data_IF_356044921087
#
_entry.id   IF_356044921087
#
_cell.length_a   1.000
_cell.length_b   1.000
_cell.length_c   1.000
_cell.angle_alpha   90.00
_cell.angle_beta   90.00
_cell.angle_gamma   90.00
#
_symmetry.space_group_name_H-M   'P 1'
#
loop_
_entity.id
_entity.type
_entity.pdbx_description
1 polymer ?
#
# COMPACT_ATOMS: atom_id res chain seq x y z
N UNK A 1 23.45 48.16 66.14
CA UNK A 1 24.11 47.26 66.29
C UNK A 1 22.91 46.17 66.87
N UNK A 2 22.64 45.20 65.94
CA UNK A 2 21.04 44.51 66.00
C UNK A 2 21.59 43.09 66.52
N UNK A 3 20.80 42.51 67.13
CA UNK A 3 20.88 41.31 67.83
C UNK A 3 19.87 40.44 67.07
N UNK A 4 20.30 39.37 65.74
CA UNK A 4 19.57 38.27 65.50
C UNK A 4 19.90 37.52 66.15
N UNK A 5 18.74 36.37 66.59
CA UNK A 5 18.59 35.22 67.50
C UNK A 5 17.58 34.08 67.12
N UNK A 6 18.38 33.27 66.70
CA UNK A 6 17.73 31.99 65.98
C UNK A 6 16.91 31.00 67.02
N UNK A 7 15.31 31.66 66.50
CA UNK A 7 13.97 31.06 67.23
C UNK A 7 14.18 29.39 67.45
N UNK A 8 14.33 28.81 66.11
CA UNK A 8 14.26 27.27 65.74
C UNK A 8 14.88 26.85 64.86
N UNK A 9 15.58 25.47 64.92
CA UNK A 9 15.98 24.84 63.88
C UNK A 9 15.48 24.37 63.27
N UNK A 10 15.50 24.05 62.23
CA UNK A 10 14.57 23.35 60.61
C UNK A 10 14.38 22.03 61.27
N UNK A 11 12.99 21.57 61.71
CA UNK A 11 12.83 20.00 62.06
C UNK A 11 12.58 19.38 60.49
N UNK A 12 13.20 18.65 60.95
CA UNK A 12 13.81 17.90 59.45
C UNK A 12 12.48 17.11 59.08
N UNK A 13 11.88 16.33 58.39
CA UNK A 13 10.86 15.44 57.99
C UNK A 13 11.20 14.21 58.24
N UNK A 14 10.50 13.61 58.99
CA UNK A 14 11.36 11.92 59.66
C UNK A 14 10.29 11.14 58.86
N UNK A 15 9.23 11.47 58.22
CA UNK A 15 8.93 10.71 57.02
C UNK A 15 8.92 11.63 55.83
N UNK A 16 8.93 10.49 54.29
CA UNK A 16 9.08 11.47 53.38
C UNK A 16 7.38 11.77 53.27
N UNK A 17 7.77 12.81 52.98
CA UNK A 17 6.45 13.05 52.01
C UNK A 17 5.74 12.78 50.87
N UNK A 18 4.31 12.14 51.52
CA UNK A 18 4.01 11.02 50.52
C UNK A 18 4.24 11.15 48.63
N UNK A 19 4.88 10.05 48.63
CA UNK A 19 5.70 10.12 47.06
C UNK A 19 4.28 9.55 46.31
N UNK A 20 3.47 10.45 45.49
CA UNK A 20 2.51 10.05 44.83
C UNK A 20 3.39 10.13 43.88
N UNK A 21 4.75 9.86 43.43
CA UNK A 21 5.05 9.76 41.84
C UNK A 21 4.94 8.79 41.19
N UNK A 22 4.66 7.81 41.71
CA UNK A 22 3.77 6.44 40.80
C UNK A 22 2.25 6.39 40.83
N UNK A 23 2.03 6.99 41.33
CA UNK A 23 0.54 7.83 40.96
C UNK A 23 0.31 8.23 39.95
N UNK A 24 1.31 9.02 39.74
CA UNK A 24 1.60 10.55 38.42
C UNK A 24 1.92 9.96 37.69
N UNK A 25 2.49 9.01 37.32
CA UNK A 25 3.58 8.03 36.29
C UNK A 25 2.58 7.18 35.46
N UNK A 26 1.42 6.10 37.02
CA UNK A 26 0.55 5.26 35.88
C UNK A 26 -0.21 6.11 35.82
N UNK A 27 -1.16 7.34 36.01
CA UNK A 27 -1.75 7.79 35.42
C UNK A 27 -1.59 8.38 34.43
N UNK A 28 -0.47 9.16 33.92
CA UNK A 28 0.05 9.96 32.78
C UNK A 28 0.17 8.49 31.97
N UNK A 29 0.81 7.42 32.31
CA UNK A 29 0.54 6.19 31.01
C UNK A 29 -0.44 5.65 30.62
N UNK A 30 -1.44 5.81 31.59
CA UNK A 30 -2.73 5.40 31.25
C UNK A 30 -3.59 6.48 30.22
N UNK A 31 -3.71 7.89 30.47
CA UNK A 31 -4.13 9.23 29.74
C UNK A 31 -3.14 9.00 28.25
N UNK A 32 -1.86 8.90 28.34
CA UNK A 32 -1.19 8.58 26.94
C UNK A 32 -1.32 7.65 26.34
N UNK A 33 -1.86 6.38 26.83
CA UNK A 33 -2.04 5.08 26.09
C UNK A 33 -3.94 5.35 25.05
N UNK A 34 -4.43 6.31 26.02
CA UNK A 34 -5.81 6.76 26.02
C UNK A 34 -5.97 7.50 24.92
N UNK A 35 -5.55 8.73 25.35
CA UNK A 35 -4.82 9.50 24.11
C UNK A 35 -4.36 9.24 22.81
N UNK A 36 -3.62 8.34 22.65
CA UNK A 36 -2.62 7.62 21.53
C UNK A 36 -3.61 6.83 20.57
N UNK A 37 -4.18 5.95 21.41
CA UNK A 37 -5.21 5.20 21.14
C UNK A 37 -6.17 6.02 20.22
N UNK A 38 -6.83 6.66 21.21
CA UNK A 38 -8.06 7.88 20.21
C UNK A 38 -7.63 8.78 19.19
N UNK A 39 -6.25 8.77 18.83
CA UNK A 39 -5.95 9.76 18.07
C UNK A 39 -5.25 8.71 16.22
N UNK A 40 -4.83 7.89 16.90
CA UNK A 40 -4.70 6.85 16.19
C UNK A 40 -6.13 6.06 15.34
N UNK A 41 -7.58 5.97 16.03
CA UNK A 41 -8.95 5.99 15.49
C UNK A 41 -8.98 7.32 14.89
N UNK A 42 -8.38 8.47 14.89
CA UNK A 42 -8.93 9.59 14.50
C UNK A 42 -8.38 9.75 13.58
N UNK A 43 -7.16 9.48 13.40
CA UNK A 43 -6.09 9.41 12.18
C UNK A 43 -6.64 8.39 11.14
N UNK A 44 -7.14 7.00 11.98
CA UNK A 44 -7.61 6.01 10.59
C UNK A 44 -8.89 6.18 10.29
N UNK A 45 -9.93 7.36 10.97
CA UNK A 45 -10.94 7.59 10.53
C UNK A 45 -11.10 8.65 9.47
N UNK A 46 -10.24 9.14 9.33
CA UNK A 46 -10.12 10.38 8.14
C UNK A 46 -9.52 9.28 6.88
N UNK A 47 -8.93 8.53 7.46
CA UNK A 47 -8.39 7.94 5.46
C UNK A 47 -9.34 7.45 4.63
N UNK A 48 -10.03 8.04 3.86
CA UNK A 48 -11.00 7.82 3.07
C UNK A 48 -10.47 6.77 1.82
N UNK A 49 -9.32 6.22 2.04
CA UNK A 49 -9.06 5.17 1.26
C UNK A 49 -10.28 4.11 1.15
N UNK A 50 -10.80 3.60 -0.28
CA UNK A 50 -11.43 2.43 -0.66
C UNK A 50 -10.87 1.45 -0.22
N UNK A 51 -11.09 0.75 1.07
CA UNK A 51 -10.46 -0.33 0.92
C UNK A 51 -11.00 -1.87 0.99
N UNK A 52 -12.36 -1.41 0.14
CA UNK A 52 -13.19 -2.71 -0.01
C UNK A 52 -13.44 -2.64 -1.38
N UNK A 53 -13.49 -3.97 -2.34
CA UNK A 53 -14.04 -3.60 -3.86
C UNK A 53 -15.14 -3.62 -3.71
N UNK A 54 -15.70 -3.87 -3.07
CA UNK A 54 -17.59 -3.87 -2.98
C UNK A 54 -18.14 -2.36 -2.90
N UNK A 55 -17.24 -1.45 -2.06
CA UNK A 55 -17.52 -0.12 -1.73
C UNK A 55 -17.15 0.66 -3.44
N UNK A 56 -16.52 0.32 -4.18
CA UNK A 56 -16.15 1.07 -5.11
C UNK A 56 -17.35 0.09 -6.51
N UNK A 57 -18.05 -0.82 -6.22
CA UNK A 57 -19.21 -1.13 -6.71
C UNK A 57 -20.44 -0.68 -6.91
N UNK A 58 -20.36 -0.56 -5.52
CA UNK A 58 -21.71 0.05 -5.44
C UNK A 58 -22.09 1.33 -5.48
N UNK A 59 -20.99 2.30 -5.17
CA UNK A 59 -20.88 4.02 -5.42
C UNK A 59 -20.82 3.88 -6.44
N UNK A 60 -20.23 3.58 -7.48
CA UNK A 60 -19.79 4.07 -9.42
C UNK A 60 -20.55 2.99 -10.17
N UNK A 61 -21.35 1.95 -9.65
CA UNK A 61 -21.95 1.17 -10.69
C UNK A 61 -21.79 0.52 -11.78
N UNK A 62 -19.92 0.07 -11.13
CA UNK A 62 -18.96 -0.23 -12.23
C UNK A 62 -18.72 -1.66 -12.18
N UNK A 63 -18.96 -2.11 -13.13
CA UNK A 63 -18.37 -3.93 -13.27
C UNK A 63 -16.74 -4.10 -13.10
N UNK A 64 -16.33 -4.66 -11.39
CA UNK A 64 -15.46 -5.36 -11.62
C UNK A 64 -14.59 -6.67 -12.72
N UNK A 65 -13.82 -6.04 -13.21
CA UNK A 65 -13.21 -6.69 -14.77
C UNK A 65 -12.27 -7.75 -13.88
N UNK A 66 -11.35 -7.82 -12.61
CA UNK A 66 -10.56 -8.26 -12.26
C UNK A 66 -9.49 -7.64 -11.38
N UNK A 67 -8.86 -8.32 -10.25
CA UNK A 67 -7.82 -8.45 -9.58
C UNK A 67 -6.79 -8.55 -9.78
N UNK A 68 -5.27 -7.10 -9.65
CA UNK A 68 -4.27 -7.70 -10.03
C UNK A 68 -3.63 -7.34 -8.89
N UNK A 69 -2.65 -8.85 -8.39
CA UNK A 69 -2.35 -8.60 -7.03
C UNK A 69 -0.90 -7.85 -7.19
N UNK A 70 -0.64 -6.94 -6.23
CA UNK A 70 0.72 -6.02 -6.11
C UNK A 70 1.96 -6.87 -5.79
N UNK A 71 2.79 -6.87 -6.27
CA UNK A 71 4.16 -7.76 -5.99
C UNK A 71 4.50 -6.43 -5.45
N UNK A 72 4.62 -6.51 -4.00
CA UNK A 72 5.75 -5.71 -3.22
C UNK A 72 6.78 -6.62 -3.27
N UNK A 73 8.17 -6.39 -3.74
CA UNK A 73 9.44 -7.05 -3.67
C UNK A 73 9.58 -6.55 -2.17
N UNK A 74 9.27 -7.42 -0.81
CA UNK A 74 10.01 -7.17 0.28
C UNK A 74 11.62 -7.13 -0.23
N UNK A 75 12.07 -5.64 -0.37
CA UNK A 75 13.55 -5.22 -0.22
C UNK A 75 13.95 -5.70 1.02
N UNK A 76 14.15 -6.91 2.06
CA UNK A 76 14.53 -7.21 3.57
C UNK A 76 15.90 -6.99 3.44
N UNK A 77 16.19 -5.59 3.97
CA UNK A 77 17.55 -4.90 3.72
C UNK A 77 18.27 -5.97 5.08
N UNK A 78 17.48 -6.27 6.09
CA UNK A 78 17.95 -7.42 7.20
C UNK A 78 18.26 -8.54 6.79
N UNK A 79 17.67 -9.03 5.88
CA UNK A 79 17.83 -10.63 5.78
C UNK A 79 18.90 -10.94 4.74
N UNK A 80 19.21 -9.81 3.90
CA UNK A 80 20.50 -10.46 2.88
C UNK A 80 21.68 -10.33 3.18
N UNK A 81 21.64 -10.12 5.07
CA UNK A 81 22.87 -10.06 5.64
C UNK A 81 23.51 -11.57 6.23
N UNK A 82 22.38 -12.21 6.72
CA UNK A 82 22.54 -13.69 7.15
C UNK A 82 21.94 -14.46 6.44
N UNK A 83 22.08 -14.51 5.19
CA UNK A 83 21.74 -15.56 4.43
C UNK A 83 22.31 -15.22 2.91
N UNK A 84 23.63 -15.84 2.77
CA UNK A 84 24.44 -15.74 1.04
C UNK A 84 23.05 -16.79 0.22
N UNK A 85 22.51 -16.44 -0.20
CA UNK A 85 21.59 -17.08 -1.06
C UNK A 85 22.53 -17.78 -2.06
N UNK A 86 22.93 -19.31 -1.91
CA UNK A 86 22.74 -19.85 -2.86
C UNK A 86 21.62 -20.86 -3.38
N UNK A 87 21.38 -21.20 -4.46
CA UNK A 87 20.33 -21.37 -5.10
C UNK A 87 18.80 -20.83 -5.30
N UNK A 88 18.72 -20.98 -6.63
CA UNK A 88 17.40 -20.65 -7.51
C UNK A 88 16.09 -20.75 -6.94
N UNK A 89 15.27 -19.35 -6.91
CA UNK A 89 13.83 -19.33 -6.94
C UNK A 89 13.59 -18.10 -7.03
N UNK A 90 12.81 -18.14 -8.22
CA UNK A 90 11.89 -16.76 -8.89
C UNK A 90 12.39 -15.76 -9.02
N UNK A 91 12.94 -15.74 -10.07
CA UNK A 91 13.86 -14.06 -10.62
C UNK A 91 12.85 -12.94 -10.55
N UNK A 92 12.88 -12.23 -9.64
CA UNK A 92 12.43 -10.99 -9.41
C UNK A 92 12.24 -10.15 -10.94
N UNK A 93 10.80 -9.39 -10.99
CA UNK A 93 10.52 -8.95 -12.53
C UNK A 93 10.98 -7.50 -12.28
N UNK A 94 12.15 -7.50 -13.03
CA UNK A 94 13.06 -6.22 -13.51
C UNK A 94 12.23 -4.94 -14.01
N UNK A 95 12.33 -3.81 -13.31
CA UNK A 95 11.90 -2.58 -13.70
C UNK A 95 11.77 -2.33 -14.84
N UNK A 96 10.56 -2.54 -15.78
CA UNK A 96 10.07 -2.42 -17.06
C UNK A 96 9.97 -3.82 -17.77
N UNK A 97 9.71 -5.03 -17.20
CA UNK A 97 9.12 -6.12 -17.58
C UNK A 97 7.88 -6.35 -17.60
N UNK A 98 7.47 -6.91 -18.63
CA UNK A 98 5.59 -7.26 -18.95
C UNK A 98 5.76 -8.71 -18.39
N UNK A 99 4.93 -8.47 -17.01
CA UNK A 99 5.16 -10.04 -16.53
C UNK A 99 4.67 -11.24 -17.09
N UNK A 100 3.33 -11.11 -17.74
CA UNK A 100 3.18 -11.96 -18.61
C UNK A 100 3.39 -12.54 -19.82
N UNK A 101 4.07 -11.75 -20.00
CA UNK A 101 5.72 -12.30 -21.76
C UNK A 101 6.68 -12.92 -20.49
N UNK A 102 7.04 -12.45 -19.96
CA UNK A 102 8.45 -13.18 -19.00
C UNK A 102 8.37 -13.99 -18.11
N UNK A 103 6.90 -13.95 -17.07
CA UNK A 103 6.84 -15.05 -16.11
C UNK A 103 5.27 -15.69 -16.88
N UNK A 104 4.77 -16.58 -17.76
CA UNK A 104 3.67 -17.01 -17.97
C UNK A 104 2.81 -17.72 -17.04
N UNK A 105 3.71 -18.03 -15.51
CA UNK A 105 2.66 -19.16 -14.82
C UNK A 105 2.24 -18.54 -13.82
N UNK A 106 2.80 -17.65 -13.47
CA UNK A 106 2.48 -16.97 -12.20
C UNK A 106 1.17 -16.48 -12.11
N UNK A 107 0.42 -16.53 -10.63
CA UNK A 107 -0.58 -15.67 -10.33
C UNK A 107 -1.32 -14.44 -11.17
N UNK A 108 0.25 -13.77 -11.09
CA UNK A 108 -0.42 -12.16 -11.79
C UNK A 108 -0.78 -12.72 -13.31
N UNK A 109 -0.05 -13.41 -14.14
CA UNK A 109 -0.21 -13.94 -15.47
C UNK A 109 -1.86 -14.40 -15.53
N UNK A 110 -2.11 -15.43 -14.78
CA UNK A 110 -3.30 -15.59 -14.45
C UNK A 110 -4.61 -14.41 -14.32
N UNK A 111 -4.13 -13.92 -13.30
CA UNK A 111 -5.05 -12.90 -13.37
C UNK A 111 -5.34 -11.67 -14.67
N UNK A 112 -4.41 -11.60 -15.27
CA UNK A 112 -4.18 -10.57 -16.56
C UNK A 112 -5.08 -11.55 -17.84
N UNK A 113 -4.84 -12.97 -17.95
CA UNK A 113 -6.07 -14.08 -18.63
C UNK A 113 -7.10 -13.74 -18.11
N UNK A 114 -7.70 -13.64 -17.00
CA UNK A 114 -9.06 -13.82 -16.57
C UNK A 114 -9.18 -11.77 -16.80
N UNK A 115 -8.44 -10.95 -16.73
CA UNK A 115 -9.03 -9.40 -17.01
C UNK A 115 -9.71 -9.78 -18.64
N UNK A 116 -8.21 -10.53 -19.29
CA UNK A 116 -8.92 -10.45 -20.70
C UNK A 116 -10.18 -11.15 -20.70
N UNK A 117 -10.14 -12.30 -20.62
CA UNK A 117 -11.39 -12.68 -20.84
C UNK A 117 -12.72 -12.26 -20.50
N UNK A 118 -12.57 -11.65 -19.45
CA UNK A 118 -13.74 -10.59 -18.59
C UNK A 118 -13.84 -9.75 -19.85
N UNK A 119 -13.00 -9.01 -20.30
CA UNK A 119 -13.43 -7.99 -21.07
C UNK A 119 -14.43 -8.88 -22.29
N UNK A 120 -13.91 -9.48 -23.19
CA UNK A 120 -14.54 -10.33 -24.18
C UNK A 120 -15.85 -10.72 -23.57
N UNK A 121 -16.54 -10.92 -22.27
CA UNK A 121 -17.40 -11.41 -22.32
C UNK A 121 -18.41 -10.23 -21.61
N UNK A 122 -17.81 -9.03 -21.61
CA UNK A 122 -18.59 -7.71 -21.24
C UNK A 122 -19.64 -7.08 -22.38
N UNK A 123 -18.73 -7.76 -23.88
CA UNK A 123 -19.88 -7.08 -25.01
C UNK A 123 -19.45 -8.29 -26.11
N UNK A 124 -20.43 -9.23 -25.34
CA UNK A 124 -21.14 -10.30 -26.54
C UNK A 124 -21.67 -10.30 -27.56
N UNK A 125 -22.02 -8.81 -28.13
CA UNK A 125 -22.75 -8.99 -29.22
C UNK A 125 -21.67 -7.88 -30.21
N UNK A 126 -20.54 -7.50 -29.50
CA UNK A 126 -19.81 -6.41 -30.32
C UNK A 126 -18.31 -7.12 -30.20
N UNK A 127 -17.51 -6.75 -31.16
CA UNK A 127 -15.99 -6.89 -31.18
C UNK A 127 -15.46 -5.91 -30.21
N UNK A 128 -14.75 -5.93 -29.34
CA UNK A 128 -14.19 -5.08 -29.13
C UNK A 128 -12.76 -4.35 -29.12
N UNK A 129 -12.74 -3.13 -30.07
CA UNK A 129 -11.82 -2.71 -30.97
C UNK A 129 -10.77 -1.77 -30.52
N UNK A 130 -11.28 -1.18 -29.45
CA UNK A 130 -10.67 0.20 -28.66
C UNK A 130 -11.19 0.18 -27.11
N UNK A 131 -9.88 0.08 -26.14
CA UNK A 131 -10.38 -0.03 -24.84
C UNK A 131 -9.08 1.13 -24.45
N UNK A 132 -9.83 2.01 -23.54
CA UNK A 132 -8.96 2.99 -22.99
C UNK A 132 -8.72 2.37 -21.86
N UNK A 133 -7.23 2.35 -21.26
CA UNK A 133 -7.22 2.13 -19.48
C UNK A 133 -6.80 3.92 -18.93
N UNK A 134 -7.58 4.01 -17.66
CA UNK A 134 -7.02 5.10 -17.26
C UNK A 134 -7.53 5.01 -15.64
N UNK A 135 -7.20 6.07 -14.86
CA UNK A 135 -6.70 5.95 -13.21
C UNK A 135 -7.34 7.02 -12.84
N UNK A 136 -7.64 7.27 -11.35
CA UNK A 136 -8.56 8.35 -11.31
C UNK A 136 -6.83 9.15 -10.33
N UNK A 137 -6.44 8.90 -9.96
CA UNK A 137 -4.52 9.23 -9.49
C UNK A 137 -3.39 8.63 -10.05
N UNK A 138 -2.65 9.26 -9.97
CA UNK A 138 -1.01 8.70 -10.29
C UNK A 138 -0.98 7.79 -9.59
N UNK A 139 0.26 6.89 -10.64
CA UNK A 139 1.42 5.81 -9.73
C UNK A 139 -0.14 4.49 -9.50
N UNK A 140 -1.36 4.58 -9.81
CA UNK A 140 -2.38 3.46 -9.84
C UNK A 140 -2.04 2.08 -10.64
N UNK A 141 -1.03 2.30 -11.30
CA UNK A 141 -1.00 1.05 -12.30
C UNK A 141 -1.25 1.16 -13.75
N UNK A 142 -2.28 2.29 -14.30
CA UNK A 142 -2.51 2.46 -15.42
C UNK A 142 -1.75 1.61 -16.62
N UNK A 143 -0.27 2.52 -16.61
CA UNK A 143 0.55 1.89 -17.56
C UNK A 143 0.57 0.73 -17.46
N UNK A 144 1.05 0.05 -16.31
CA UNK A 144 1.69 -2.02 -16.52
C UNK A 144 0.78 -2.42 -16.67
N UNK A 145 -0.74 -1.78 -16.10
CA UNK A 145 -2.07 -2.85 -16.83
C UNK A 145 -2.28 -2.64 -18.01
N UNK A 146 -2.00 -1.62 -18.86
CA UNK A 146 -2.25 -1.63 -20.68
C UNK A 146 -1.18 -2.08 -21.13
N UNK A 147 -0.22 -2.12 -20.74
CA UNK A 147 1.42 -2.98 -21.14
C UNK A 147 0.91 -4.74 -21.12
N UNK A 148 0.64 -4.93 -19.69
CA UNK A 148 -0.01 -6.45 -19.41
C UNK A 148 -0.97 -7.61 -20.37
N UNK A 149 -1.70 -6.58 -20.25
CA UNK A 149 -3.15 -6.41 -21.17
C UNK A 149 -2.90 -6.41 -22.49
N UNK A 150 -2.07 -5.56 -23.30
CA UNK A 150 -1.95 -5.46 -24.69
C UNK A 150 -1.01 -7.39 -25.11
N UNK A 151 -0.02 -7.29 -24.15
CA UNK A 151 0.63 -8.35 -23.82
C UNK A 151 -0.12 -9.54 -23.98
N UNK A 152 -0.87 -9.54 -23.21
CA UNK A 152 -1.98 -10.79 -22.89
C UNK A 152 -3.04 -11.01 -24.43
N UNK A 153 -3.31 -10.23 -24.91
CA UNK A 153 -4.28 -10.24 -25.97
C UNK A 153 -3.33 -10.43 -26.86
N UNK A 154 -2.16 -9.85 -27.41
CA UNK A 154 -0.97 -10.05 -28.75
C UNK A 154 -1.14 -11.79 -28.09
N UNK A 155 -0.63 -12.39 -27.08
CA UNK A 155 -0.15 -13.95 -27.10
C UNK A 155 -1.60 -14.61 -27.59
N UNK A 156 -2.45 -14.71 -27.74
CA UNK A 156 -3.82 -15.64 -27.91
C UNK A 156 -3.98 -14.89 -29.32
N UNK A 157 -2.50 -14.69 -30.21
CA UNK A 157 -2.66 -14.71 -31.57
C UNK A 157 -3.18 -13.12 -32.31
N UNK A 158 -3.62 -12.03 -31.64
CA UNK A 158 -4.30 -10.94 -32.25
C UNK A 158 -3.22 -9.45 -32.54
N UNK A 159 -3.95 -9.20 -33.51
CA UNK A 159 -2.71 -7.92 -33.99
C UNK A 159 -3.40 -6.89 -32.83
N UNK A 160 -2.42 -6.66 -31.72
CA UNK A 160 -2.44 -5.46 -31.04
C UNK A 160 -1.35 -3.75 -31.25
N UNK A 161 -1.97 -3.09 -31.05
CA UNK A 161 -1.51 -1.58 -30.90
C UNK A 161 -1.54 -0.87 -29.64
N UNK A 162 -0.58 -1.01 -28.86
CA UNK A 162 -0.67 -0.01 -27.30
C UNK A 162 -0.14 1.65 -28.07
N UNK A 163 -0.96 2.34 -27.83
CA UNK A 163 -0.81 3.50 -27.42
C UNK A 163 -0.17 4.52 -26.27
N UNK A 164 0.87 5.05 -26.06
CA UNK A 164 0.65 5.87 -24.41
C UNK A 164 -0.23 7.38 -25.11
N UNK A 165 -1.00 7.55 -24.64
CA UNK A 165 -1.52 9.23 -24.64
C UNK A 165 -1.48 10.13 -23.16
N UNK A 166 -0.31 9.56 -22.60
CA UNK A 166 -0.14 10.45 -21.43
C UNK A 166 1.45 10.95 -21.56
N UNK A 167 0.44 12.31 -22.34
CA UNK A 167 1.84 13.42 -23.52
C UNK A 167 2.38 13.45 -21.64
N UNK A 168 2.25 13.60 -20.83
CA UNK A 168 2.67 14.31 -19.28
C UNK A 168 3.84 13.72 -19.03
N UNK A 169 3.28 12.56 -18.64
CA UNK A 169 4.56 11.58 -18.22
C UNK A 169 5.22 10.38 -19.06
N UNK A 170 4.83 9.91 -19.99
CA UNK A 170 4.91 9.11 -20.87
C UNK A 170 6.18 7.78 -20.35
N UNK A 171 5.55 6.66 -20.23
CA UNK A 171 6.21 5.52 -19.59
C UNK A 171 6.28 4.21 -20.66
N UNK A 172 5.19 4.03 -21.23
CA UNK A 172 5.46 2.94 -22.14
C UNK A 172 6.90 2.57 -23.17
N UNK A 173 7.16 3.55 -23.21
CA UNK A 173 9.08 3.20 -24.03
C UNK A 173 9.51 2.63 -23.22
N UNK A 174 9.52 2.48 -21.43
CA UNK A 174 10.65 1.92 -20.84
C UNK A 174 9.97 0.55 -20.03
N UNK A 175 8.82 0.28 -20.67
CA UNK A 175 8.03 -0.89 -20.39
C UNK A 175 8.47 -2.13 -20.98
#
# INVERSE_FOLDING_TARGET
>A
MGNARIIQQASLPQEPVASRKSLMLVSGAMLGTLAGIAAALVLESQDKSVKTIDEARDLFGLTLLGVIPAHKSEKNSWGNFLRPSSGNGDSEPSPGQIVVKDTPHTSISAAYRMLQANLRFLCSDKELKVIVVSSSLPQEGKSTVAANLAATVAQLGRKVLLVDADMHRPVQHRI
#
